data_IF_330414401383
#
_entry.id   IF_330414401383
#
_cell.length_a   1.000
_cell.length_b   1.000
_cell.length_c   1.000
_cell.angle_alpha   90.00
_cell.angle_beta   90.00
_cell.angle_gamma   90.00
#
_symmetry.space_group_name_H-M   'P 1'
#
loop_
_entity.id
_entity.type
_entity.pdbx_description
1 polymer ?
#
# COMPACT_ATOMS: atom_id res chain seq x y z
N UNK A 1 -27.63 22.13 12.28
CA UNK A 1 -28.14 21.08 12.23
C UNK A 1 -28.12 20.59 10.80
N UNK A 2 -27.08 19.73 10.37
CA UNK A 2 -26.61 19.15 9.19
C UNK A 2 -24.70 18.84 8.97
N UNK A 3 -24.91 17.48 10.00
CA UNK A 3 -23.24 16.87 10.44
C UNK A 3 -23.44 15.73 10.76
N UNK A 4 -24.74 14.50 10.61
CA UNK A 4 -24.65 13.34 10.79
C UNK A 4 -25.20 12.44 10.15
N UNK A 5 -24.72 12.42 8.80
CA UNK A 5 -25.00 11.54 7.84
C UNK A 5 -23.53 10.79 6.94
N UNK A 6 -22.95 11.05 7.61
CA UNK A 6 -21.30 10.55 6.33
C UNK A 6 -21.02 9.38 7.49
N UNK A 7 -21.26 9.20 8.46
CA UNK A 7 -20.27 8.20 9.37
C UNK A 7 -21.00 6.42 9.15
N UNK A 8 -21.65 6.89 8.14
CA UNK A 8 -23.07 5.07 8.34
C UNK A 8 -22.33 3.98 6.94
N UNK A 9 -21.69 4.51 6.00
CA UNK A 9 -21.11 3.69 5.30
C UNK A 9 -19.68 2.88 5.05
N UNK A 10 -19.34 3.37 6.44
CA UNK A 10 -17.67 2.48 6.68
C UNK A 10 -17.85 1.63 7.24
N UNK A 11 -18.68 1.21 8.50
CA UNK A 11 -19.16 0.19 9.34
C UNK A 11 -19.89 -0.51 8.28
N UNK A 12 -20.42 -0.98 7.73
CA UNK A 12 -21.35 -2.15 6.74
C UNK A 12 -20.43 -3.10 5.74
N UNK A 13 -19.13 -2.20 5.64
CA UNK A 13 -18.22 -3.23 4.67
C UNK A 13 -17.32 -3.75 5.89
N UNK A 14 -17.18 -3.82 7.47
CA UNK A 14 -16.80 -4.24 8.17
C UNK A 14 -17.28 -6.06 8.65
N UNK A 15 -18.65 -6.03 8.65
CA UNK A 15 -19.52 -6.73 9.04
C UNK A 15 -19.79 -8.32 8.22
N UNK A 16 -19.02 -7.56 6.51
CA UNK A 16 -19.10 -9.01 5.90
C UNK A 16 -17.70 -9.94 6.17
N UNK A 17 -17.05 -9.88 6.77
CA UNK A 17 -16.17 -10.88 7.19
C UNK A 17 -16.27 -11.09 8.74
N UNK A 18 -16.98 -11.07 9.16
CA UNK A 18 -16.82 -11.44 10.82
C UNK A 18 -17.43 -12.96 11.24
N UNK A 19 -18.34 -13.47 10.49
CA UNK A 19 -18.52 -14.50 10.36
C UNK A 19 -18.44 -16.00 10.21
N UNK A 20 -16.95 -15.91 9.11
CA UNK A 20 -16.21 -16.89 8.55
C UNK A 20 -15.06 -16.86 9.54
N UNK A 21 -14.30 -15.54 9.81
CA UNK A 21 -13.05 -15.47 10.49
C UNK A 21 -13.47 -14.68 11.86
N UNK A 22 -13.61 -15.70 12.88
CA UNK A 22 -13.35 -15.30 14.27
C UNK A 22 -12.37 -14.29 14.37
N UNK A 23 -12.69 -13.41 15.13
CA UNK A 23 -12.33 -12.13 15.45
C UNK A 23 -10.58 -11.90 15.23
N UNK A 24 -9.53 -12.18 14.35
CA UNK A 24 -8.37 -11.92 14.02
C UNK A 24 -8.48 -10.55 13.69
N UNK A 25 -8.60 -9.46 14.72
CA UNK A 25 -7.44 -8.36 14.31
C UNK A 25 -5.97 -8.44 13.70
N UNK A 26 -5.91 -8.06 12.18
CA UNK A 26 -4.60 -8.26 11.74
C UNK A 26 -4.42 -7.04 11.93
N UNK A 27 -3.25 -6.84 13.07
CA UNK A 27 -2.28 -5.74 13.11
C UNK A 27 -1.08 -5.94 11.88
N UNK A 28 -0.98 -5.18 10.84
CA UNK A 28 0.05 -4.87 9.98
C UNK A 28 1.15 -3.78 10.58
N UNK A 29 2.23 -5.00 11.68
CA UNK A 29 3.37 -4.11 11.80
C UNK A 29 4.17 -3.93 10.53
N UNK A 30 4.67 -3.00 9.49
CA UNK A 30 5.42 -3.24 8.43
C UNK A 30 6.68 -2.93 9.86
N UNK A 31 7.86 -3.77 9.50
CA UNK A 31 9.21 -3.56 9.56
C UNK A 31 9.98 -3.88 8.70
N UNK A 32 10.90 -2.94 8.01
CA UNK A 32 11.06 -2.93 6.94
C UNK A 32 11.96 -4.40 5.85
N UNK A 33 11.69 -5.22 6.46
CA UNK A 33 12.06 -6.77 5.91
C UNK A 33 10.96 -7.64 6.41
N UNK A 34 10.18 -7.21 7.14
CA UNK A 34 8.99 -8.66 7.39
C UNK A 34 7.55 -7.78 7.32
N UNK A 35 6.44 -8.37 7.15
CA UNK A 35 5.55 -8.87 7.80
C UNK A 35 4.96 -10.03 9.01
N UNK A 36 4.21 -8.97 9.86
CA UNK A 36 3.80 -10.22 11.14
C UNK A 36 2.21 -9.91 11.09
N UNK A 37 1.99 -11.45 11.31
CA UNK A 37 0.24 -11.42 11.74
C UNK A 37 -0.17 -12.10 13.02
N UNK A 38 -0.65 -11.02 13.63
CA UNK A 38 -1.18 -11.16 15.14
C UNK A 38 -2.87 -11.84 14.87
N UNK A 39 -2.92 -13.01 15.56
CA UNK A 39 -4.30 -13.74 15.42
C UNK A 39 -4.27 -13.70 17.25
N UNK A 40 -5.71 -13.45 17.64
CA UNK A 40 -6.05 -13.56 18.69
C UNK A 40 -6.91 -14.45 18.47
N UNK A 41 -6.98 -15.79 19.60
CA UNK A 41 -7.94 -16.85 19.87
C UNK A 41 -8.50 -16.85 21.23
N UNK A 42 -9.61 -16.52 21.77
CA UNK A 42 -10.63 -16.44 22.67
C UNK A 42 -10.80 -17.79 22.53
N UNK A 43 -10.25 -18.20 23.99
CA UNK A 43 -10.50 -19.46 24.71
C UNK A 43 -11.68 -19.34 26.03
N UNK A 44 -12.62 -20.06 26.12
CA UNK A 44 -13.74 -19.70 26.88
C UNK A 44 -13.08 -19.20 28.50
N UNK A 45 -11.88 -19.01 28.59
CA UNK A 45 -11.34 -18.39 29.99
C UNK A 45 -11.24 -17.22 29.36
N UNK A 46 -10.66 -16.51 30.57
CA UNK A 46 -10.39 -15.02 30.24
C UNK A 46 -9.12 -14.33 29.87
N UNK A 47 -8.52 -15.28 29.30
CA UNK A 47 -6.98 -14.94 28.62
C UNK A 47 -7.14 -15.29 27.00
N UNK A 48 -6.96 -13.80 26.52
CA UNK A 48 -6.98 -14.13 24.93
C UNK A 48 -5.33 -14.52 24.72
N UNK A 49 -5.26 -15.64 23.99
CA UNK A 49 -4.07 -15.95 23.40
C UNK A 49 -3.84 -15.41 22.14
N UNK A 50 -2.53 -14.48 22.09
CA UNK A 50 -2.11 -14.13 20.88
C UNK A 50 -0.85 -14.82 20.08
N UNK A 51 -1.16 -15.74 18.87
CA UNK A 51 -0.14 -15.95 18.02
C UNK A 51 0.11 -14.79 17.20
N UNK A 52 1.66 -15.43 16.93
CA UNK A 52 2.49 -14.27 16.11
C UNK A 52 2.68 -15.09 14.79
N UNK A 53 2.55 -14.87 13.35
CA UNK A 53 2.94 -15.58 12.49
C UNK A 53 3.82 -13.90 11.83
N UNK A 54 5.31 -14.34 11.32
CA UNK A 54 6.10 -13.41 10.84
C UNK A 54 6.59 -14.14 9.31
N UNK A 55 6.35 -13.33 8.51
CA UNK A 55 7.27 -13.80 7.02
C UNK A 55 7.86 -12.60 6.62
N UNK A 56 9.24 -13.40 6.24
CA UNK A 56 10.33 -12.02 5.53
C UNK A 56 9.29 -11.72 3.88
N UNK A 57 9.42 -10.19 4.05
CA UNK A 57 9.06 -9.60 2.57
C UNK A 57 9.14 -10.57 1.28
N UNK A 58 10.70 -10.71 1.09
CA UNK A 58 11.09 -11.61 -0.15
C UNK A 58 10.59 -13.00 0.10
N UNK A 59 9.95 -13.09 0.89
CA UNK A 59 8.87 -15.16 1.04
C UNK A 59 7.38 -14.22 0.24
N UNK A 60 7.07 -13.44 0.24
CA UNK A 60 5.63 -12.94 -0.20
C UNK A 60 6.14 -12.58 -1.36
N UNK A 61 7.06 -12.70 -2.09
CA UNK A 61 7.03 -12.27 -3.26
C UNK A 61 5.82 -13.04 -4.54
N UNK A 62 5.03 -12.38 -4.88
CA UNK A 62 4.25 -12.80 -5.72
C UNK A 62 2.59 -13.44 -5.00
N UNK A 63 2.47 -12.59 -3.52
CA UNK A 63 1.70 -12.81 -2.80
C UNK A 63 0.33 -12.15 -3.42
N UNK A 64 -0.95 -12.54 -3.60
CA UNK A 64 -2.63 -11.86 -3.69
C UNK A 64 -2.92 -12.24 -2.57
N UNK A 65 -3.20 -11.40 -1.50
CA UNK A 65 -4.05 -10.85 -0.75
C UNK A 65 -5.59 -11.35 -1.31
N UNK A 66 -6.15 -12.05 0.09
CA UNK A 66 -7.82 -12.18 -0.42
C UNK A 66 -8.54 -11.48 -0.77
N UNK A 67 -8.33 -9.82 -0.38
CA UNK A 67 -9.22 -8.83 -0.83
C UNK A 67 -8.84 -8.60 -2.44
N UNK A 68 -6.89 -8.67 -3.26
CA UNK A 68 -6.80 -8.33 -4.11
C UNK A 68 -7.06 -9.75 -5.38
N UNK A 69 -7.28 -11.14 -4.63
CA UNK A 69 -7.70 -11.98 -5.32
C UNK A 69 -8.70 -12.04 -5.69
N UNK A 70 -9.92 -11.52 -5.11
CA UNK A 70 -11.58 -10.63 -5.96
C UNK A 70 -11.82 -9.92 -6.99
N UNK A 71 -10.41 -8.91 -6.77
CA UNK A 71 -10.03 -8.02 -7.82
C UNK A 71 -9.93 -9.17 -9.32
N UNK A 72 -8.84 -9.91 -8.73
CA UNK A 72 -8.31 -10.96 -9.98
C UNK A 72 -9.41 -11.69 -10.25
N UNK A 73 -10.48 -12.71 -9.57
CA UNK A 73 -11.12 -13.42 -9.84
C UNK A 73 -12.67 -12.39 -10.86
N UNK A 74 -12.93 -11.46 -10.62
CA UNK A 74 -13.82 -10.36 -11.44
C UNK A 74 -13.02 -10.36 -12.81
N UNK A 75 -11.78 -9.94 -12.59
CA UNK A 75 -11.38 -9.65 -14.15
C UNK A 75 -11.45 -10.78 -15.13
N UNK A 76 -11.02 -12.26 -14.36
CA UNK A 76 -11.04 -13.24 -14.98
C UNK A 76 -12.22 -13.78 -15.19
N UNK A 77 -13.28 -13.14 -14.55
CA UNK A 77 -14.77 -13.40 -14.85
C UNK A 77 -15.05 -12.85 -16.04
N UNK A 78 -14.81 -11.34 -15.94
CA UNK A 78 -15.46 -10.33 -17.23
C UNK A 78 -15.04 -11.15 -18.31
N UNK A 79 -13.49 -11.50 -18.45
CA UNK A 79 -12.86 -11.99 -19.50
C UNK A 79 -13.02 -13.13 -20.07
N UNK A 80 -13.52 -14.07 -19.01
CA UNK A 80 -14.02 -14.98 -19.32
C UNK A 80 -12.74 -16.41 -19.99
N UNK A 81 -11.55 -15.70 -19.19
CA UNK A 81 -10.58 -16.40 -19.20
C UNK A 81 -9.18 -16.72 -18.63
N UNK A 82 -9.18 -17.78 -17.97
CA UNK A 82 -8.33 -17.99 -17.10
C UNK A 82 -6.94 -18.15 -17.61
N UNK A 83 -5.49 -18.03 -17.00
CA UNK A 83 -4.55 -18.27 -17.62
C UNK A 83 -4.07 -20.02 -16.98
N UNK A 84 -3.74 -20.86 -18.16
CA UNK A 84 -3.26 -22.06 -17.81
C UNK A 84 -2.32 -22.37 -16.15
N UNK A 85 -1.73 -21.71 -16.72
CA UNK A 85 -0.77 -21.81 -14.99
C UNK A 85 -0.95 -20.84 -14.02
N UNK A 86 -2.44 -20.19 -13.60
CA UNK A 86 -2.26 -19.54 -12.81
C UNK A 86 -2.79 -19.97 -10.98
N UNK A 87 -1.76 -20.31 -11.26
CA UNK A 87 -0.69 -20.33 -9.90
C UNK A 87 -0.44 -19.12 -8.78
N UNK A 88 -1.26 -18.49 -7.63
CA UNK A 88 -0.82 -17.47 -6.79
C UNK A 88 -0.47 -17.74 -5.43
N UNK A 89 0.57 -17.45 -4.64
CA UNK A 89 0.88 -17.21 -3.56
C UNK A 89 -0.30 -16.58 -3.10
N UNK A 90 -0.48 -17.50 -1.41
CA UNK A 90 -1.74 -16.98 -0.79
C UNK A 90 -1.74 -17.59 0.69
N UNK A 91 -2.68 -17.13 1.24
CA UNK A 91 -2.83 -17.44 2.68
C UNK A 91 -3.99 -18.53 3.09
N UNK A 92 -3.69 -19.65 3.83
CA UNK A 92 -4.72 -20.75 4.03
C UNK A 92 -5.56 -20.05 5.24
N UNK A 93 -6.50 -20.53 5.77
CA UNK A 93 -7.43 -20.49 7.00
C UNK A 93 -6.30 -20.00 8.57
N UNK A 94 -5.09 -20.83 8.31
CA UNK A 94 -4.13 -20.95 9.38
C UNK A 94 -3.26 -20.20 9.29
N UNK A 95 -3.51 -18.66 8.53
CA UNK A 95 -2.54 -17.56 7.93
C UNK A 95 -1.25 -18.34 7.09
N UNK A 96 -0.80 -19.47 6.91
CA UNK A 96 0.32 -20.62 6.29
C UNK A 96 0.46 -19.54 4.99
N UNK A 97 1.59 -19.93 4.86
CA UNK A 97 2.09 -19.29 3.13
C UNK A 97 1.58 -20.34 2.56
N UNK A 98 0.73 -20.65 1.62
CA UNK A 98 0.30 -21.81 0.51
C UNK A 98 0.08 -21.06 -1.02
N UNK A 99 -0.16 -22.19 -1.54
CA UNK A 99 -1.03 -21.60 -3.40
C UNK A 99 -1.95 -21.94 -3.21
N UNK A 100 -2.68 -21.30 -4.60
CA UNK A 100 -4.20 -21.05 -4.94
C UNK A 100 -4.18 -21.62 -6.57
N UNK A 101 -4.71 -22.31 -6.97
CA UNK A 101 -4.82 -22.82 -8.48
C UNK A 101 -6.23 -22.31 -8.65
N UNK A 102 -6.51 -21.96 -10.30
CA UNK A 102 -8.12 -21.98 -10.50
C UNK A 102 -8.57 -22.15 -11.78
N UNK A 103 -9.70 -22.69 -11.44
CA UNK A 103 -10.32 -23.67 -12.88
C UNK A 103 -11.63 -22.53 -13.58
N UNK A 104 -11.71 -23.08 -14.89
CA UNK A 104 -13.40 -22.17 -14.85
C UNK A 104 -13.74 -23.61 -15.05
N UNK A 105 -15.09 -23.05 -14.54
CA UNK A 105 -16.62 -24.01 -14.29
C UNK A 105 -17.78 -23.98 -15.61
N UNK A 106 -17.07 -22.66 -16.18
CA UNK A 106 -18.15 -21.91 -17.75
C UNK A 106 -19.18 -21.77 -16.81
N UNK A 107 -20.09 -21.89 -17.66
CA UNK A 107 -21.74 -20.98 -17.78
C UNK A 107 -22.47 -21.87 -16.66
N UNK A 108 -22.86 -21.23 -15.72
CA UNK A 108 -24.22 -21.78 -14.73
C UNK A 108 -25.48 -21.07 -14.84
N UNK A 109 -26.66 -21.79 -14.60
CA UNK A 109 -27.80 -20.61 -14.51
C UNK A 109 -27.98 -20.67 -13.08
N UNK A 110 -28.18 -19.24 -12.34
CA UNK A 110 -28.60 -18.73 -10.91
C UNK A 110 -29.79 -18.02 -10.99
N UNK A 111 -30.84 -18.49 -9.96
CA UNK A 111 -31.95 -18.01 -9.61
C UNK A 111 -31.52 -16.84 -8.84
N UNK A 112 -31.53 -15.48 -8.93
CA UNK A 112 -31.22 -13.99 -8.24
C UNK A 112 -32.81 -13.71 -8.32
N UNK A 113 -33.58 -13.52 -7.05
CA UNK A 113 -34.97 -13.65 -6.97
C UNK A 113 -36.21 -13.72 -7.76
N UNK A 114 -36.47 -13.44 -8.51
CA UNK A 114 -37.50 -13.69 -9.93
C UNK A 114 -36.73 -13.86 -11.19
N UNK A 115 -35.40 -13.73 -11.06
CA UNK A 115 -34.76 -13.72 -12.32
C UNK A 115 -33.89 -14.77 -13.05
N UNK A 116 -33.40 -15.66 -13.91
CA UNK A 116 -32.74 -16.70 -14.37
C UNK A 116 -31.61 -15.81 -14.97
N UNK A 117 -30.65 -16.19 -14.68
CA UNK A 117 -29.44 -15.29 -14.95
C UNK A 117 -28.49 -16.25 -15.64
N UNK A 118 -27.60 -16.22 -16.37
CA UNK A 118 -26.11 -16.93 -16.98
C UNK A 118 -25.16 -16.40 -15.99
N UNK A 119 -24.30 -17.22 -15.43
CA UNK A 119 -23.37 -16.61 -14.39
C UNK A 119 -22.34 -17.65 -14.73
N UNK A 120 -21.04 -16.84 -14.64
CA UNK A 120 -19.89 -17.66 -15.18
C UNK A 120 -18.53 -17.56 -14.00
N UNK A 121 -18.76 -19.38 -13.92
CA UNK A 121 -17.88 -20.00 -12.48
C UNK A 121 -16.96 -20.45 -12.34
N UNK A 122 -16.11 -19.60 -11.24
CA UNK A 122 -14.55 -20.13 -10.92
C UNK A 122 -14.64 -20.70 -10.20
N UNK A 123 -13.63 -22.00 -9.86
CA UNK A 123 -13.32 -22.45 -8.47
C UNK A 123 -12.25 -22.09 -8.52
N UNK A 124 -11.44 -22.04 -7.06
CA UNK A 124 -10.74 -21.75 -6.82
C UNK A 124 -10.31 -22.78 -5.45
N UNK A 125 -8.81 -23.64 -5.67
CA UNK A 125 -8.64 -24.18 -4.80
C UNK A 125 -7.70 -23.77 -4.04
N UNK A 126 -7.46 -24.05 -2.45
CA UNK A 126 -6.33 -23.09 -1.79
C UNK A 126 -5.17 -24.85 -1.51
N UNK A 127 -4.41 -24.88 -1.32
CA UNK A 127 -3.63 -25.91 -1.04
C UNK A 127 -3.19 -25.92 0.13
N UNK A 128 -3.90 -25.89 1.18
CA UNK A 128 -2.91 -26.05 2.80
C UNK A 128 -2.00 -26.93 2.67
N UNK A 129 -1.10 -26.07 4.10
CA UNK A 129 -0.07 -26.92 3.87
C UNK A 129 -0.13 -28.33 5.04
N UNK A 130 -1.34 -28.22 5.92
CA UNK A 130 -1.02 -29.22 7.05
C UNK A 130 -2.53 -29.80 7.07
N UNK A 131 -3.59 -29.70 5.51
CA UNK A 131 -4.69 -29.89 5.20
C UNK A 131 -5.18 -30.40 4.19
N UNK A 132 -6.46 -31.02 3.77
CA UNK A 132 -6.90 -31.26 2.72
C UNK A 132 -7.12 -30.11 1.52
N UNK A 133 -6.68 -30.04 0.19
CA UNK A 133 -7.56 -28.04 -0.29
C UNK A 133 -8.78 -28.53 -0.30
N UNK A 134 -9.05 -27.08 0.15
CA UNK A 134 -10.34 -26.43 0.22
C UNK A 134 -10.35 -25.69 -1.26
N UNK A 135 -11.54 -26.07 -1.76
CA UNK A 135 -12.23 -25.81 -3.10
C UNK A 135 -13.51 -24.60 -2.56
N UNK A 136 -13.48 -23.42 -3.55
CA UNK A 136 -14.39 -22.14 -3.21
C UNK A 136 -14.72 -22.28 -4.87
N UNK A 137 -15.92 -21.95 -5.00
CA UNK A 137 -16.66 -21.70 -6.03
C UNK A 137 -17.15 -20.52 -6.28
N UNK A 138 -17.36 -19.67 -7.14
CA UNK A 138 -17.42 -17.77 -7.04
C UNK A 138 -18.22 -18.01 -8.52
N UNK A 139 -19.30 -17.45 -8.12
CA UNK A 139 -20.22 -17.91 -9.36
C UNK A 139 -20.09 -15.73 -9.91
N UNK A 140 -20.16 -15.48 -11.26
CA UNK A 140 -20.13 -13.63 -11.40
C UNK A 140 -21.29 -13.67 -12.26
N UNK A 141 -21.73 -12.41 -12.23
CA UNK A 141 -22.81 -12.12 -13.52
C UNK A 141 -22.23 -11.48 -14.62
N UNK A 142 -22.89 -11.22 -15.43
CA UNK A 142 -21.84 -11.10 -16.87
C UNK A 142 -21.27 -9.67 -16.66
N UNK A 143 -21.81 -8.60 -15.74
CA UNK A 143 -20.96 -7.19 -15.47
C UNK A 143 -19.95 -7.48 -14.36
N UNK A 144 -19.47 -8.77 -13.80
CA UNK A 144 -18.47 -9.35 -12.99
C UNK A 144 -18.60 -8.64 -11.38
N UNK A 145 -19.87 -8.62 -10.99
CA UNK A 145 -20.39 -8.52 -9.46
C UNK A 145 -20.52 -10.00 -9.11
N UNK A 146 -20.24 -10.30 -7.70
CA UNK A 146 -20.12 -11.58 -7.64
C UNK A 146 -21.49 -12.30 -7.08
N UNK A 147 -22.19 -12.58 -7.28
CA UNK A 147 -24.00 -13.47 -7.15
C UNK A 147 -23.89 -14.38 -6.22
N UNK A 148 -22.67 -14.95 -6.13
CA UNK A 148 -22.73 -16.20 -5.64
C UNK A 148 -21.43 -16.71 -4.70
N UNK A 149 -21.03 -16.96 -3.20
CA UNK A 149 -19.82 -17.84 -2.98
C UNK A 149 -20.02 -19.03 -2.07
N UNK A 150 -19.58 -20.19 -2.49
CA UNK A 150 -19.54 -21.21 -1.82
C UNK A 150 -18.19 -21.82 -0.97
N UNK A 151 -17.98 -22.35 -0.07
CA UNK A 151 -17.12 -23.23 0.22
C UNK A 151 -17.48 -25.15 -0.19
N UNK A 152 -17.00 -25.53 -1.30
CA UNK A 152 -17.12 -26.96 -1.67
C UNK A 152 -17.23 -28.13 0.21
N UNK A 153 -18.21 -28.69 0.22
CA UNK A 153 -18.73 -29.67 1.03
C UNK A 153 -19.02 -28.76 2.67
N UNK A 154 -19.49 -27.12 2.34
CA UNK A 154 -20.00 -26.24 3.64
C UNK A 154 -21.56 -26.52 3.65
N UNK A 155 -22.29 -26.76 4.04
CA UNK A 155 -23.63 -26.19 3.90
C UNK A 155 -23.81 -24.91 4.17
N UNK A 156 -22.87 -23.89 4.29
CA UNK A 156 -22.94 -22.39 4.06
C UNK A 156 -22.73 -21.90 2.48
N UNK A 157 -23.60 -21.37 2.07
CA UNK A 157 -23.75 -20.23 0.76
C UNK A 157 -23.42 -18.97 0.92
N UNK A 158 -22.99 -18.62 0.30
CA UNK A 158 -23.05 -16.45 0.16
C UNK A 158 -23.83 -16.28 -1.23
N UNK A 159 -25.01 -15.20 -0.95
CA UNK A 159 -25.68 -15.79 -2.59
C UNK A 159 -26.42 -14.06 -2.19
N UNK A 160 -26.10 -13.28 -3.65
CA UNK A 160 -26.92 -12.18 -3.48
C UNK A 160 -28.60 -11.82 -3.28
N UNK A 161 -28.89 -11.28 -2.93
CA UNK A 161 -30.55 -11.24 -2.86
C UNK A 161 -31.49 -10.64 -3.79
N UNK A 162 -30.43 -9.60 -4.46
CA UNK A 162 -31.54 -9.10 -6.04
C UNK A 162 -30.11 -8.71 -6.75
N UNK A 163 -30.39 -8.21 -7.95
CA UNK A 163 -29.64 -7.75 -8.81
C UNK A 163 -29.05 -6.43 -8.68
N UNK A 164 -27.74 -6.39 -9.07
CA UNK A 164 -27.08 -5.09 -8.60
C UNK A 164 -28.02 -4.00 -9.83
N UNK A 165 -27.77 -2.95 -9.30
CA UNK A 165 -28.20 -1.58 -10.31
C UNK A 165 -26.82 -1.54 -11.12
N UNK A 166 -27.01 -1.68 -12.38
CA UNK A 166 -26.12 -1.37 -13.43
C UNK A 166 -26.28 -0.22 -13.27
N UNK A 167 -25.17 0.46 -13.49
CA UNK A 167 -24.75 1.96 -13.29
C UNK A 167 -24.29 1.76 -15.04
N UNK A 168 -24.62 2.37 -15.41
CA UNK A 168 -24.60 2.60 -17.60
C UNK A 168 -23.37 3.21 -17.42
N UNK A 169 -22.24 2.85 -17.83
CA UNK A 169 -21.06 3.19 -17.83
C UNK A 169 -21.16 4.05 -19.15
N UNK A 170 -21.77 4.79 -19.57
CA UNK A 170 -22.12 6.07 -20.58
C UNK A 170 -20.71 7.51 -20.67
N UNK A 171 -20.66 7.63 -19.75
CA UNK A 171 -19.46 8.99 -19.90
C UNK A 171 -18.17 8.21 -18.94
N UNK A 172 -16.69 8.25 -19.11
CA UNK A 172 -16.00 7.93 -18.20
C UNK A 172 -16.17 9.55 -17.28
N UNK A 173 -16.27 9.28 -15.82
CA UNK A 173 -16.20 10.45 -15.25
C UNK A 173 -14.93 11.73 -15.30
N UNK A 174 -15.50 12.71 -15.96
CA UNK A 174 -14.64 13.46 -16.09
C UNK A 174 -13.17 13.34 -15.18
N UNK A 175 -12.51 13.59 -15.90
CA UNK A 175 -10.95 13.04 -15.17
C UNK A 175 -11.41 14.53 -13.48
N UNK A 176 -11.22 13.62 -12.38
CA UNK A 176 -10.89 15.14 -11.40
C UNK A 176 -9.62 16.09 -12.14
N UNK A 177 -10.29 17.31 -11.75
CA UNK A 177 -9.34 18.15 -12.45
C UNK A 177 -8.72 18.63 -10.45
N UNK A 178 -8.42 17.93 -9.99
CA UNK A 178 -7.77 18.44 -8.70
C UNK A 178 -7.01 19.96 -8.94
N UNK A 179 -8.00 20.40 -8.67
CA UNK A 179 -6.75 21.92 -8.34
C UNK A 179 -5.89 21.77 -7.37
N UNK A 180 -4.70 22.65 -8.15
CA UNK A 180 -3.84 22.27 -7.29
C UNK A 180 -4.05 23.03 -6.33
N UNK A 181 -4.14 22.31 -4.95
CA UNK A 181 -4.50 23.58 -3.62
C UNK A 181 -2.92 23.64 -2.89
N UNK A 182 -2.59 24.52 -2.56
CA UNK A 182 -0.66 25.21 -2.40
C UNK A 182 -1.20 24.05 -0.70
N UNK A 183 0.29 23.05 -1.29
CA UNK A 183 0.63 22.32 -0.09
C UNK A 183 0.64 23.17 1.13
N UNK A 184 -0.28 23.39 2.52
CA UNK A 184 -0.03 23.43 3.48
C UNK A 184 0.71 22.87 4.68
N UNK A 185 2.39 22.67 3.72
CA UNK A 185 2.66 21.21 4.90
C UNK A 185 3.02 21.94 6.15
N UNK A 186 2.79 22.92 6.26
CA UNK A 186 2.88 23.37 8.05
C UNK A 186 1.88 23.09 9.09
N UNK A 187 0.88 23.14 8.69
CA UNK A 187 -0.74 22.77 9.30
C UNK A 187 -0.62 21.15 8.88
N UNK A 188 -0.13 20.63 8.37
CA UNK A 188 -0.38 18.69 7.96
C UNK A 188 0.72 18.24 8.83
N UNK A 189 0.60 17.28 9.70
CA UNK A 189 0.82 16.50 10.94
C UNK A 189 2.16 16.09 10.38
N UNK A 190 1.68 15.09 9.42
CA UNK A 190 2.47 14.02 8.96
C UNK A 190 3.47 14.41 8.13
N UNK A 191 3.64 15.88 7.11
CA UNK A 191 4.61 16.75 6.35
C UNK A 191 5.20 17.41 7.36
N UNK A 192 4.69 17.82 8.58
CA UNK A 192 5.68 18.86 9.41
C UNK A 192 6.57 17.70 10.00
N UNK A 193 6.05 16.48 10.70
CA UNK A 193 6.98 15.75 11.17
C UNK A 193 7.83 14.54 10.15
N UNK A 194 7.59 14.96 9.00
CA UNK A 194 8.84 14.40 8.62
C UNK A 194 9.98 15.77 7.89
N UNK A 195 9.07 16.85 7.87
CA UNK A 195 10.01 17.64 7.85
C UNK A 195 11.34 18.12 9.04
N UNK A 196 10.80 17.82 10.45
CA UNK A 196 11.46 18.11 11.29
C UNK A 196 12.33 17.09 11.64
N UNK A 197 12.14 16.02 10.95
CA UNK A 197 12.96 14.61 11.54
C UNK A 197 14.04 15.34 10.31
N UNK A 198 13.67 15.85 8.85
CA UNK A 198 14.98 16.03 7.70
C UNK A 198 16.08 16.95 8.42
N UNK A 199 15.07 17.81 8.85
CA UNK A 199 15.76 19.15 9.28
C UNK A 199 16.61 18.69 10.68
N UNK A 200 16.16 17.41 11.72
CA UNK A 200 17.15 17.32 12.62
C UNK A 200 18.73 16.77 12.22
N UNK A 201 18.47 15.62 10.98
CA UNK A 201 19.50 14.94 10.74
C UNK A 201 20.37 15.36 9.45
N UNK A 202 19.92 16.55 8.78
CA UNK A 202 20.62 17.73 8.30
C UNK A 202 21.68 18.39 9.46
N UNK A 203 20.99 18.91 10.34
CA UNK A 203 22.05 19.96 11.60
C UNK A 203 22.65 19.20 12.06
N UNK A 204 22.61 17.78 12.22
CA UNK A 204 23.54 16.81 12.92
C UNK A 204 24.32 16.24 11.90
N UNK A 205 24.09 16.04 10.87
CA UNK A 205 25.11 15.85 9.89
C UNK A 205 26.12 17.43 9.41
N UNK A 206 25.40 18.42 9.59
CA UNK A 206 25.97 19.49 9.53
C UNK A 206 27.41 19.70 10.60
N UNK A 207 26.18 19.44 11.52
CA UNK A 207 27.37 19.43 13.05
C UNK A 207 28.82 18.42 12.89
N UNK A 208 28.16 17.24 12.42
CA UNK A 208 29.35 16.09 12.55
C UNK A 208 30.55 16.90 10.96
N UNK A 209 29.80 17.53 10.59
CA UNK A 209 31.05 18.08 9.39
C UNK A 209 32.03 18.91 9.87
N UNK A 210 31.34 19.95 10.20
CA UNK A 210 32.08 21.02 10.90
C UNK A 210 33.07 20.59 12.29
N UNK A 211 32.35 19.94 13.16
CA UNK A 211 33.35 18.65 14.24
C UNK A 211 34.67 18.24 13.14
N UNK A 212 34.28 17.19 12.15
CA UNK A 212 35.66 16.80 11.75
C UNK A 212 36.60 17.15 10.69
N UNK A 213 36.31 18.65 10.60
CA UNK A 213 36.28 19.89 9.29
C UNK A 213 37.28 20.92 9.98
N UNK A 214 37.89 20.91 11.43
CA UNK A 214 38.22 21.80 11.82
C UNK A 214 39.11 22.91 11.20
N UNK A 215 39.73 22.70 9.99
CA UNK A 215 40.18 23.81 9.51
C UNK A 215 39.23 24.86 8.48
N UNK A 216 38.09 24.40 8.45
CA UNK A 216 36.96 25.40 8.04
C UNK A 216 36.72 26.22 8.57
N UNK A 217 36.71 26.38 10.33
CA UNK A 217 36.77 27.49 11.02
C UNK A 217 38.32 28.42 10.83
N UNK A 218 38.86 27.40 10.91
CA UNK A 218 40.02 28.13 10.46
C UNK A 218 40.33 28.93 9.36
N UNK A 219 40.30 28.80 8.21
CA UNK A 219 39.85 28.81 6.86
C UNK A 219 39.16 30.43 6.84
N UNK A 220 37.56 29.93 7.70
CA UNK A 220 36.46 30.92 7.43
C UNK A 220 37.03 32.43 8.85
N UNK A 221 37.98 32.19 9.69
CA UNK A 221 38.49 32.99 10.76
C UNK A 221 40.08 33.88 9.87
N UNK A 222 40.54 32.89 9.11
CA UNK A 222 41.89 33.79 8.34
C UNK A 222 40.53 34.74 7.29
N UNK A 223 40.00 34.36 6.42
CA UNK A 223 38.78 35.33 5.84
C UNK A 223 38.40 36.54 6.25
N UNK A 224 37.78 36.06 7.18
CA UNK A 224 36.79 37.16 8.45
C UNK A 224 38.56 38.33 8.53
N UNK A 225 39.37 37.80 8.90
CA UNK A 225 40.42 38.59 9.54
C UNK A 225 41.13 39.75 8.41
N UNK A 226 41.23 38.52 7.44
CA UNK A 226 41.45 39.46 6.30
C UNK A 226 40.52 41.04 5.34
N UNK A 227 39.17 40.20 5.55
CA UNK A 227 38.19 41.05 5.31
C UNK A 227 37.92 42.11 5.83
N UNK A 228 38.22 42.39 7.40
CA UNK A 228 38.24 43.64 8.39
C UNK A 228 39.50 44.31 8.61
N UNK A 229 40.70 43.40 7.70
CA UNK A 229 41.87 44.14 7.72
C UNK A 229 41.63 45.05 6.64
N UNK A 230 41.73 44.46 5.69
CA UNK A 230 41.39 45.27 4.01
C UNK A 230 40.26 46.36 3.74
N UNK A 231 38.79 45.61 4.42
CA UNK A 231 37.51 46.85 4.26
C UNK A 231 37.68 46.72 2.78
N UNK A 232 37.17 45.97 1.89
CA UNK A 232 37.35 46.11 0.21
C UNK A 232 36.39 46.62 -0.02
N UNK A 233 35.38 47.52 -0.84
CA UNK A 233 34.32 47.94 -1.60
C UNK A 233 33.46 46.46 -1.98
N UNK A 234 34.05 45.52 -2.12
CA UNK A 234 33.40 44.87 -2.78
C UNK A 234 34.08 43.24 -2.08
N UNK A 235 33.10 42.50 -1.30
CA UNK A 235 33.73 41.41 -0.74
C UNK A 235 32.96 40.57 -1.32
N UNK A 236 32.20 40.08 -2.60
CA UNK A 236 31.84 39.16 -3.64
C UNK A 236 33.31 38.82 -4.19
N UNK A 237 33.84 39.68 -4.85
CA UNK A 237 35.08 39.23 -5.30
C UNK A 237 36.16 38.99 -4.88
N UNK A 238 36.28 39.57 -3.54
CA UNK A 238 37.37 39.29 -2.86
C UNK A 238 36.94 38.09 -2.16
N UNK A 239 35.83 37.66 -1.84
CA UNK A 239 35.85 36.24 -1.49
C UNK A 239 36.28 35.28 -2.43
N UNK A 240 35.52 35.43 -3.72
CA UNK A 240 36.18 34.95 -4.76
C UNK A 240 37.63 34.51 -4.84
N UNK A 241 38.27 35.42 -5.02
CA UNK A 241 39.59 35.61 -4.77
C UNK A 241 40.35 34.40 -3.56
N UNK A 242 40.29 35.14 -2.65
CA UNK A 242 40.58 34.47 -1.42
C UNK A 242 40.22 32.76 -1.63
N UNK A 243 38.82 32.58 -1.83
CA UNK A 243 38.89 30.99 -1.96
C UNK A 243 38.85 29.85 -3.27
N UNK A 244 39.17 31.02 -4.51
CA UNK A 244 39.63 30.31 -5.32
C UNK A 244 40.59 29.18 -5.14
N UNK A 245 41.84 29.49 -4.44
CA UNK A 245 42.94 28.19 -4.11
C UNK A 245 42.78 26.89 -3.83
N UNK A 246 41.27 26.72 -2.91
CA UNK A 246 40.91 25.90 -2.62
C UNK A 246 39.59 25.03 -2.73
N UNK A 247 39.02 25.55 -4.26
CA UNK A 247 38.41 24.69 -5.00
C UNK A 247 39.03 23.69 -6.23
N UNK A 248 40.52 23.71 -6.36
CA UNK A 248 41.05 22.56 -7.38
C UNK A 248 40.87 20.79 -6.94
N UNK A 249 39.70 20.38 -5.59
CA UNK A 249 39.48 19.28 -5.14
C UNK A 249 38.47 19.09 -5.09
N UNK A 250 37.44 18.53 -6.08
CA UNK A 250 36.17 17.69 -6.16
C UNK A 250 36.65 16.94 -7.20
N UNK A 251 36.47 15.54 -6.36
CA UNK A 251 35.88 13.98 -7.08
C UNK A 251 34.33 15.30 -7.88
N UNK A 252 33.82 14.46 -9.02
CA UNK A 252 32.52 15.03 -9.34
C UNK A 252 31.66 14.17 -8.33
N UNK A 253 30.88 15.33 -7.56
CA UNK A 253 30.05 15.54 -6.80
C UNK A 253 28.38 15.31 -7.47
N UNK A 254 28.11 14.05 -7.08
CA UNK A 254 26.44 14.24 -7.57
C UNK A 254 25.88 14.85 -7.68
N UNK A 255 25.72 15.43 -8.35
CA UNK A 255 24.71 16.45 -8.89
C UNK A 255 23.48 16.17 -8.05
N UNK A 256 22.78 17.27 -7.50
CA UNK A 256 21.63 17.41 -6.99
C UNK A 256 21.17 17.47 -8.27
N UNK A 257 19.92 16.73 -8.81
CA UNK A 257 18.71 16.59 -10.20
C UNK A 257 17.97 17.59 -9.61
N UNK A 258 18.39 18.82 -9.99
CA UNK A 258 17.09 19.88 -10.09
C UNK A 258 16.22 19.53 -10.89
N UNK A 259 15.22 19.04 -10.89
CA UNK A 259 14.09 18.80 -11.82
C UNK A 259 13.47 19.56 -12.57
N UNK A 260 14.21 20.41 -13.57
CA UNK A 260 13.69 21.39 -14.42
C UNK A 260 12.20 20.61 -15.31
N UNK A 261 11.38 20.55 -14.50
CA UNK A 261 10.24 20.85 -16.17
C UNK A 261 9.81 21.63 -16.96
N UNK A 262 10.97 22.03 -17.71
CA UNK A 262 10.43 22.77 -18.79
C UNK A 262 9.32 22.22 -19.54
N UNK A 263 7.87 23.07 -19.44
CA UNK A 263 6.61 22.99 -19.77
C UNK A 263 6.77 23.71 -20.90
N UNK A 264 6.54 23.09 -21.70
CA UNK A 264 6.54 23.73 -23.35
C UNK A 264 4.88 23.40 -23.69
#
# INVERSE_FOLDING_TARGET
MATSQLETNSEVLGDINRDVFGRQHVNLMLDHKQIAFIGNENTKTPSINSYTFSYRCAQLEGLISESANFLVLRVMARRQSLPQDAIFLSFDSDQHICTSTYKSLGFQKQKVKKEEVDVFVIERTVHAVEAPPLNWQFYFLPDGHLSCRVQVGSPATMVILQMPILIDIDEPDPRPVFEKVLLDWEEDVELYSKFLDRKEELQASHATYVRRHPELNTLLADFLQLLLLRKPDDVVTFAAEFFAPFSAQQPPCRSFRSSDRSGE
#
